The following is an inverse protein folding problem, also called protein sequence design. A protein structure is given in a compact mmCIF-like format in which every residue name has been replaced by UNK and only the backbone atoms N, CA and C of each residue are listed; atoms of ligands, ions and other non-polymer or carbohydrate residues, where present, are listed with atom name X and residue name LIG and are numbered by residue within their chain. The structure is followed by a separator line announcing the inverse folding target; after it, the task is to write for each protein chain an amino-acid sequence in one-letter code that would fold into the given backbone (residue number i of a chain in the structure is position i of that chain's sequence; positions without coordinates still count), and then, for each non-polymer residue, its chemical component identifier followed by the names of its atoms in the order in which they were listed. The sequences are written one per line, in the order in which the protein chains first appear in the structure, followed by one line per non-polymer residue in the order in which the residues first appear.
data_IF_087744496371
#
_entry.id   IF_087744496371
#
_cell.length_a   1.000
_cell.length_b   1.000
_cell.length_c   1.000
_cell.angle_alpha   90.00
_cell.angle_beta   90.00
_cell.angle_gamma   90.00
#
_symmetry.space_group_name_H-M   'P 1'
#
loop_
_entity.id
_entity.type
_entity.pdbx_description
1 polymer ?
#
# COMPACT_ATOMS: atom_id res chain seq x y z
N UNK A 1 30.59 -38.46 -43.15
CA UNK A 1 30.82 -37.89 -44.70
C UNK A 1 30.01 -38.85 -45.42
N UNK A 2 28.56 -38.13 -45.35
CA UNK A 2 27.66 -38.22 -46.40
C UNK A 2 26.87 -37.19 -47.10
N UNK A 3 26.97 -36.52 -48.43
CA UNK A 3 26.33 -35.63 -49.08
C UNK A 3 25.51 -35.99 -49.89
N UNK A 4 23.93 -35.44 -49.81
CA UNK A 4 23.14 -35.61 -51.07
C UNK A 4 22.02 -35.06 -50.39
N UNK A 5 20.88 -34.52 -51.49
CA UNK A 5 21.09 -33.26 -52.38
C UNK A 5 19.85 -32.84 -52.35
N UNK A 6 19.94 -31.38 -52.95
CA UNK A 6 18.83 -30.40 -52.55
C UNK A 6 17.18 -30.75 -53.62
N UNK A 7 16.66 -30.82 -52.72
CA UNK A 7 15.37 -30.00 -53.23
C UNK A 7 14.94 -28.58 -53.40
N UNK A 8 15.26 -27.54 -54.24
CA UNK A 8 14.30 -26.25 -54.50
C UNK A 8 12.93 -26.35 -54.90
N UNK A 9 12.07 -25.74 -54.02
CA UNK A 9 11.07 -25.23 -54.98
C UNK A 9 10.57 -23.92 -54.25
N UNK A 10 9.87 -23.18 -55.41
CA UNK A 10 9.20 -21.44 -55.28
C UNK A 10 8.28 -21.28 -55.02
N UNK A 11 7.83 -20.56 -54.87
CA UNK A 11 6.24 -19.57 -54.88
C UNK A 11 5.44 -19.38 -53.60
N UNK A 12 4.78 -18.43 -52.88
CA UNK A 12 3.66 -18.10 -53.36
C UNK A 12 3.67 -16.45 -52.56
N UNK A 13 3.88 -15.99 -52.87
CA UNK A 13 3.47 -14.56 -52.39
C UNK A 13 1.92 -14.02 -52.44
N UNK A 14 1.39 -13.96 -50.90
CA UNK A 14 -0.07 -13.76 -51.12
C UNK A 14 -0.12 -12.27 -50.09
N UNK A 15 -0.77 -11.44 -50.50
CA UNK A 15 -1.51 -10.09 -50.32
C UNK A 15 -1.54 -9.61 -49.12
N UNK A 16 -1.57 -8.57 -49.06
CA UNK A 16 -1.90 -7.80 -47.93
C UNK A 16 -3.77 -7.31 -47.48
N UNK A 17 -4.26 -7.74 -46.66
CA UNK A 17 -5.54 -7.71 -46.89
C UNK A 17 -6.12 -6.90 -45.33
N UNK A 18 -5.53 -5.68 -45.20
CA UNK A 18 -6.06 -4.70 -44.20
C UNK A 18 -7.36 -4.74 -43.33
N UNK A 19 -7.39 -5.73 -42.42
CA UNK A 19 -9.24 -5.60 -41.62
C UNK A 19 -9.27 -3.83 -41.22
N UNK A 20 -9.96 -3.19 -41.44
CA UNK A 20 -10.48 -2.17 -40.98
C UNK A 20 -11.00 -2.45 -39.38
N UNK A 21 -10.38 -2.21 -38.75
CA UNK A 21 -10.34 -2.60 -37.34
C UNK A 21 -11.90 -0.96 -36.99
N UNK A 22 -13.15 -1.10 -37.47
CA UNK A 22 -14.43 0.10 -36.47
C UNK A 22 -14.05 0.53 -35.11
N UNK A 23 -12.76 1.39 -34.74
CA UNK A 23 -12.89 1.60 -33.43
C UNK A 23 -13.83 2.67 -32.68
N UNK A 24 -14.79 1.41 -31.75
CA UNK A 24 -15.54 2.33 -31.21
C UNK A 24 -14.92 3.69 -30.32
N UNK A 25 -15.76 4.76 -30.88
CA UNK A 25 -15.53 5.82 -29.97
C UNK A 25 -14.54 6.02 -28.63
N UNK A 26 -14.27 6.91 -28.28
CA UNK A 26 -13.60 7.13 -27.16
C UNK A 26 -14.48 7.51 -26.42
N UNK A 27 -15.31 6.68 -25.53
CA UNK A 27 -16.22 7.00 -24.33
C UNK A 27 -15.66 7.95 -23.65
N UNK A 28 -16.03 9.30 -23.23
CA UNK A 28 -15.67 9.98 -22.53
C UNK A 28 -15.64 9.60 -21.08
N UNK A 29 -14.12 9.34 -21.07
CA UNK A 29 -14.27 8.57 -19.62
C UNK A 29 -14.62 9.72 -18.23
N UNK A 30 -15.07 9.77 -17.64
CA UNK A 30 -15.93 10.39 -16.60
C UNK A 30 -14.57 10.39 -16.01
N UNK A 31 -14.11 11.68 -15.72
CA UNK A 31 -13.02 12.58 -14.73
C UNK A 31 -13.32 12.18 -13.58
N UNK A 32 -13.79 11.00 -12.46
CA UNK A 32 -14.89 11.26 -11.46
C UNK A 32 -13.45 11.57 -10.48
N UNK A 33 -13.73 13.36 -9.96
CA UNK A 33 -12.87 13.40 -9.37
C UNK A 33 -12.50 12.65 -8.09
N UNK A 34 -11.83 12.00 -7.26
CA UNK A 34 -11.96 10.58 -6.45
C UNK A 34 -12.87 11.96 -5.47
N UNK A 35 -13.75 11.49 -4.78
CA UNK A 35 -14.36 12.14 -3.27
C UNK A 35 -13.00 12.15 -2.06
N UNK A 36 -12.41 13.45 -1.36
CA UNK A 36 -11.51 12.84 -0.15
C UNK A 36 -12.00 11.73 0.79
N UNK A 37 -10.90 10.76 1.01
CA UNK A 37 -11.42 9.90 2.00
C UNK A 37 -11.62 10.69 2.91
N UNK A 38 -12.41 9.98 3.53
CA UNK A 38 -12.87 10.87 5.18
C UNK A 38 -11.55 10.81 6.17
N UNK A 39 -11.91 12.17 6.93
CA UNK A 39 -10.31 11.75 8.20
C UNK A 39 -10.96 11.45 9.05
N UNK A 40 -10.10 10.29 10.10
CA UNK A 40 -11.01 9.78 11.03
C UNK A 40 -10.70 10.85 12.67
N UNK A 41 -9.49 11.73 12.37
CA UNK A 41 -9.57 12.98 13.42
C UNK A 41 -8.16 13.97 13.45
N UNK A 42 -7.99 14.39 13.90
CA UNK A 42 -6.61 15.57 13.94
C UNK A 42 -5.88 14.08 13.53
N UNK A 43 -4.63 14.59 12.95
CA UNK A 43 -3.37 13.80 12.15
C UNK A 43 -2.29 13.59 13.51
N UNK A 44 -1.75 12.38 12.94
CA UNK A 44 -0.64 12.01 14.34
C UNK A 44 0.51 12.83 14.04
N UNK A 45 1.01 13.18 15.07
CA UNK A 45 2.59 14.09 15.10
C UNK A 45 3.70 12.83 15.78
N UNK A 46 5.13 13.80 15.52
CA UNK A 46 6.12 12.75 16.43
C UNK A 46 5.98 13.23 17.70
N UNK A 47 6.37 12.14 18.54
CA UNK A 47 6.04 11.76 19.80
C UNK A 47 4.68 11.57 20.37
N UNK A 48 3.56 11.35 19.61
CA UNK A 48 2.38 11.19 19.99
C UNK A 48 1.73 12.91 20.06
N UNK A 49 2.19 13.72 20.18
CA UNK A 49 1.23 14.92 20.56
C UNK A 49 0.57 15.64 19.11
N UNK A 50 -0.46 14.75 18.17
CA UNK A 50 -1.48 13.92 18.98
C UNK A 50 -0.74 12.52 18.39
N UNK A 51 -1.05 11.25 19.14
CA UNK A 51 -1.43 10.24 18.05
C UNK A 51 -1.76 10.01 16.76
N UNK A 52 -1.54 9.02 16.39
CA UNK A 52 -2.25 9.25 14.79
C UNK A 52 -4.06 8.51 15.08
N UNK A 53 -4.84 8.85 14.50
CA UNK A 53 -6.24 8.24 14.96
C UNK A 53 -6.50 7.17 14.65
N UNK A 54 -6.94 6.50 15.80
CA UNK A 54 -7.50 5.09 15.81
C UNK A 54 -9.20 4.92 16.41
N UNK A 55 -9.93 4.81 15.68
CA UNK A 55 -11.10 4.55 15.33
C UNK A 55 -11.89 3.72 14.80
N UNK A 56 -12.62 2.65 15.27
CA UNK A 56 -13.40 1.50 14.82
C UNK A 56 -12.64 0.34 14.33
N UNK A 57 -11.42 0.34 15.09
CA UNK A 57 -9.99 -0.54 14.03
C UNK A 57 -9.64 0.26 12.96
N UNK A 58 -9.12 1.50 12.91
CA UNK A 58 -8.97 2.11 11.24
C UNK A 58 -7.72 3.26 11.95
N UNK A 59 -6.67 3.00 11.62
CA UNK A 59 -5.49 4.43 11.93
C UNK A 59 -5.50 4.91 10.49
N UNK A 60 -5.02 6.29 10.57
CA UNK A 60 -4.49 7.10 10.00
C UNK A 60 -3.09 7.59 9.83
N UNK A 61 -2.29 7.45 8.89
CA UNK A 61 -1.62 8.07 8.23
C UNK A 61 -1.33 9.89 8.51
N UNK A 62 -0.21 10.31 8.67
CA UNK A 62 0.07 11.76 8.22
C UNK A 62 0.75 11.36 7.36
N UNK A 63 0.16 12.17 6.28
CA UNK A 63 1.19 12.19 4.74
C UNK A 63 2.34 13.52 4.79
N UNK A 64 3.26 13.13 4.03
CA UNK A 64 4.38 13.97 4.47
C UNK A 64 4.06 15.22 2.55
N UNK A 65 3.94 13.97 1.73
CA UNK A 65 3.15 15.27 0.25
C UNK A 65 1.46 15.31 0.16
N UNK A 66 1.23 16.27 -0.55
CA UNK A 66 -0.07 16.35 -1.26
C UNK A 66 -0.08 15.11 -2.60
N UNK A 67 -1.60 14.53 -1.93
CA UNK A 67 -2.27 13.63 -2.43
C UNK A 67 -1.58 11.90 -2.42
N UNK A 68 -0.90 12.15 -0.87
CA UNK A 68 -0.34 10.78 -0.06
C UNK A 68 -2.02 10.59 0.76
N UNK A 69 -1.89 9.50 0.71
CA UNK A 69 -3.02 9.19 1.47
C UNK A 69 -2.99 7.57 2.40
N UNK A 70 -2.86 7.33 3.73
CA UNK A 70 -2.10 6.07 4.80
C UNK A 70 -3.55 6.19 5.45
N UNK A 71 -4.27 5.09 5.26
CA UNK A 71 -5.06 4.14 6.18
C UNK A 71 -4.62 2.69 6.48
N UNK A 72 -4.58 2.29 7.93
CA UNK A 72 -4.74 1.18 8.35
C UNK A 72 -5.96 0.17 8.97
N UNK A 73 -6.57 -0.94 8.78
CA UNK A 73 -7.49 -1.88 9.13
C UNK A 73 -6.48 -2.33 9.90
N UNK A 74 -6.68 -2.48 11.56
CA UNK A 74 -5.84 -3.23 12.62
C UNK A 74 -6.88 -4.44 12.88
N UNK A 75 -6.23 -5.48 12.19
CA UNK A 75 -6.83 -7.08 13.11
C UNK A 75 -6.24 -7.07 14.44
N UNK A 76 -6.85 -6.44 15.47
CA UNK A 76 -6.55 -6.88 17.14
C UNK A 76 -8.11 -7.56 17.61
N UNK A 77 -7.97 -8.39 18.86
CA UNK A 77 -9.24 -8.84 19.46
C UNK A 77 -10.07 -7.95 20.22
N UNK A 78 -9.46 -6.79 20.21
CA UNK A 78 -10.45 -5.54 21.13
C UNK A 78 -10.17 -4.03 20.65
N UNK A 79 -11.47 -3.72 20.46
CA UNK A 79 -11.61 -2.11 20.27
C UNK A 79 -11.21 -1.39 21.27
N UNK A 80 -9.78 -1.37 21.95
CA UNK A 80 -9.10 -0.61 23.01
C UNK A 80 -7.87 -0.11 22.10
N UNK A 81 -7.30 0.18 23.25
CA UNK A 81 -5.66 1.03 22.55
C UNK A 81 -5.10 -0.46 22.33
N UNK A 82 -3.80 -0.12 21.20
CA UNK A 82 -3.39 -1.26 20.44
C UNK A 82 -2.80 -1.98 21.75
N UNK A 83 -2.27 -3.20 21.76
CA UNK A 83 -2.05 -4.12 23.21
C UNK A 83 -0.36 -4.09 23.24
N UNK A 84 0.27 -3.90 23.80
CA UNK A 84 1.88 -4.10 24.14
C UNK A 84 2.28 -5.81 24.54
N UNK A 85 2.90 -6.10 23.68
CA UNK A 85 3.37 -7.25 23.89
C UNK A 85 2.53 -8.73 22.95
N UNK A 86 1.67 -7.91 22.13
CA UNK A 86 0.83 -8.54 21.42
C UNK A 86 1.31 -8.66 19.95
N UNK A 87 0.94 -9.64 19.06
CA UNK A 87 1.31 -9.43 17.26
C UNK A 87 0.12 -8.37 17.00
N UNK A 88 0.49 -7.65 16.41
CA UNK A 88 -0.43 -6.77 15.49
C UNK A 88 -0.16 -7.10 14.22
N UNK A 89 -1.68 -7.33 13.01
CA UNK A 89 -1.82 -7.15 12.02
C UNK A 89 -2.35 -6.30 11.73
N UNK A 90 -1.89 -5.92 10.47
CA UNK A 90 -2.28 -4.17 9.91
C UNK A 90 -2.91 -4.89 7.99
N UNK A 91 -3.87 -4.33 7.55
CA UNK A 91 -3.81 -3.78 6.12
C UNK A 91 -4.16 -2.15 5.86
N UNK A 92 -2.93 -2.12 5.35
CA UNK A 92 -2.42 -1.01 4.80
C UNK A 92 -3.05 -0.39 3.50
N UNK A 93 -3.49 0.37 3.36
CA UNK A 93 -3.84 1.51 2.03
C UNK A 93 -3.37 2.70 2.02
N UNK A 94 -2.35 2.64 0.88
CA UNK A 94 -1.66 3.76 0.59
C UNK A 94 -1.45 4.12 -0.99
N UNK A 95 -1.77 5.64 -1.29
CA UNK A 95 -1.33 6.06 -2.39
C UNK A 95 -0.09 6.49 -2.68
N UNK A 96 0.14 6.90 -3.86
CA UNK A 96 1.55 6.21 -4.28
C UNK A 96 2.59 5.34 -5.53
N UNK A 97 3.47 5.32 -5.92
CA UNK A 97 3.59 4.12 -6.76
C UNK A 97 5.30 3.53 -6.29
N UNK A 98 5.42 2.18 -6.45
CA UNK A 98 6.37 1.56 -6.15
C UNK A 98 6.09 0.34 -4.95
N UNK A 99 7.04 -0.34 -4.53
CA UNK A 99 7.05 -1.00 -3.76
C UNK A 99 6.44 -0.18 -2.61
N UNK A 100 6.34 -0.98 -1.34
CA UNK A 100 6.17 -0.09 -0.11
C UNK A 100 7.15 -0.72 1.34
N UNK A 101 7.69 0.28 1.50
CA UNK A 101 8.59 0.32 2.02
C UNK A 101 8.22 0.78 3.61
N UNK A 102 8.33 -0.20 4.48
CA UNK A 102 8.00 0.30 6.08
C UNK A 102 9.02 0.17 7.50
N UNK A 103 9.09 0.98 8.44
CA UNK A 103 10.24 1.17 9.27
C UNK A 103 9.25 1.12 10.58
N UNK A 104 9.56 0.49 10.94
CA UNK A 104 9.23 0.68 12.77
C UNK A 104 10.16 1.10 13.73
N UNK A 105 10.37 2.50 14.38
CA UNK A 105 10.70 2.67 15.34
C UNK A 105 10.32 2.85 16.57
N UNK A 106 11.06 2.42 17.66
CA UNK A 106 11.05 2.14 19.31
C UNK A 106 10.84 3.69 19.70
N UNK A 107 9.96 3.79 21.03
CA UNK A 107 10.00 4.90 21.85
C UNK A 107 11.68 5.23 22.20
N UNK A 108 12.73 4.93 22.06
CA UNK A 108 14.05 5.43 21.98
C UNK A 108 14.46 5.29 20.91
N UNK A 109 13.62 5.84 19.65
CA UNK A 109 13.94 5.92 18.18
C UNK A 109 14.86 4.81 17.36
N UNK A 110 14.95 3.78 18.05
CA UNK A 110 15.36 3.09 17.54
C UNK A 110 14.59 1.85 16.39
N UNK A 111 15.44 1.62 15.33
CA UNK A 111 14.62 0.90 14.42
C UNK A 111 14.38 -0.33 14.45
N UNK A 112 13.22 -1.39 14.67
CA UNK A 112 12.67 -2.55 14.88
C UNK A 112 12.59 -2.77 13.55
N UNK A 113 12.72 -4.24 13.54
CA UNK A 113 12.24 -5.56 12.68
C UNK A 113 11.06 -5.57 12.55
N UNK A 114 10.23 -5.80 11.79
CA UNK A 114 8.59 -6.24 11.31
C UNK A 114 8.93 -7.58 11.84
N UNK A 115 7.42 -7.93 12.35
CA UNK A 115 7.14 -9.82 12.53
C UNK A 115 7.18 -9.84 11.07
N UNK A 116 6.61 -9.28 10.27
CA UNK A 116 6.42 -9.73 8.94
C UNK A 116 5.88 -8.83 7.82
N UNK A 117 6.02 -8.84 6.26
CA UNK A 117 6.00 -7.51 5.71
C UNK A 117 6.84 -6.75 5.70
N UNK A 118 6.67 -5.82 4.83
CA UNK A 118 5.40 -5.79 3.78
C UNK A 118 4.97 -6.47 2.58
N UNK A 119 4.09 -6.98 2.98
CA UNK A 119 3.13 -7.55 1.75
C UNK A 119 2.02 -7.21 1.11
N UNK A 120 2.37 -6.83 -0.78
CA UNK A 120 1.22 -7.11 -1.43
C UNK A 120 -0.07 -7.37 -1.42
N UNK A 121 -1.28 -6.95 -1.46
CA UNK A 121 -1.99 -8.11 -1.52
C UNK A 121 -2.96 -7.34 -3.02
N UNK A 122 -3.35 -8.29 -3.60
CA UNK A 122 -4.04 -7.65 -4.82
C UNK A 122 -5.52 -6.98 -4.22
N UNK A 123 -5.97 -7.02 -3.22
CA UNK A 123 -6.89 -5.97 -2.64
C UNK A 123 -8.11 -7.15 -1.76
N UNK A 124 -8.75 -6.09 -0.69
CA UNK A 124 -10.14 -6.55 0.10
C UNK A 124 -10.94 -6.47 0.08
N UNK A 125 -12.40 -6.60 0.70
CA UNK A 125 -13.17 -5.53 1.02
C UNK A 125 -12.86 -4.09 2.13
N UNK A 126 -11.71 -4.05 2.23
CA UNK A 126 -11.35 -2.73 3.03
C UNK A 126 -11.06 -1.05 1.98
N UNK A 127 -12.43 -0.73 2.11
CA UNK A 127 -12.47 0.41 0.97
C UNK A 127 -11.63 1.69 1.63
N UNK A 128 -10.35 1.74 1.33
CA UNK A 128 -9.55 3.49 0.85
C UNK A 128 -8.55 3.37 -0.03
N UNK A 129 -8.58 4.85 -0.28
CA UNK A 129 -7.49 5.11 -1.44
C UNK A 129 -6.16 3.91 -1.65
N UNK A 130 -5.84 4.08 -2.69
CA UNK A 130 -4.56 3.41 -3.20
C UNK A 130 -3.97 1.86 -2.45
N UNK A 131 -3.13 0.89 -2.59
CA UNK A 131 -2.52 -0.26 -2.83
C UNK A 131 -2.53 -0.94 -1.60
N UNK A 132 -2.96 -1.61 -1.92
CA UNK A 132 -3.29 -2.84 -0.42
C UNK A 132 -1.84 -3.58 -0.01
N UNK A 133 -1.46 -3.60 1.16
CA UNK A 133 0.33 -4.12 1.83
C UNK A 133 -0.41 -4.29 3.33
N UNK A 134 -0.04 -5.81 3.16
CA UNK A 134 -0.04 -6.26 4.93
C UNK A 134 1.32 -5.92 5.99
N UNK A 135 1.29 -5.75 7.01
CA UNK A 135 2.15 -5.75 7.73
C UNK A 135 1.59 -6.49 8.99
N UNK A 136 3.33 -7.04 9.61
CA UNK A 136 2.72 -7.55 11.21
C UNK A 136 3.97 -7.21 12.49
N UNK A 137 3.50 -6.44 13.48
CA UNK A 137 4.62 -6.15 14.37
C UNK A 137 4.44 -6.46 15.85
N UNK A 138 5.10 -6.68 16.33
CA UNK A 138 4.54 -6.12 17.50
C UNK A 138 5.43 -4.99 18.73
N UNK A 139 4.26 -4.58 19.69
CA UNK A 139 4.77 -3.36 20.24
C UNK A 139 5.53 -3.88 21.52
N UNK A 140 6.89 -4.05 21.79
CA UNK A 140 7.42 -5.00 22.88
C UNK A 140 7.33 -4.21 24.16
N UNK A 141 6.97 -2.48 24.09
CA UNK A 141 7.16 -2.14 25.18
C UNK A 141 6.13 -0.78 24.77
N UNK A 142 5.75 0.19 26.07
CA UNK A 142 4.95 0.70 26.40
C UNK A 142 5.34 2.19 25.47
N UNK A 143 4.72 3.52 25.19
CA UNK A 143 5.45 4.50 24.87
C UNK A 143 5.09 5.21 23.30
N UNK A 144 5.50 6.11 23.21
CA UNK A 144 5.24 6.87 21.31
C UNK A 144 6.37 5.57 20.28
N UNK A 145 5.19 4.60 19.45
CA UNK A 145 6.26 4.38 18.51
C UNK A 145 5.50 4.83 17.07
N UNK A 146 6.63 4.78 15.81
CA UNK A 146 6.49 5.35 14.67
C UNK A 146 6.69 4.38 13.66
N UNK A 147 5.68 4.13 12.61
CA UNK A 147 5.44 3.15 11.65
C UNK A 147 5.92 4.53 10.80
N UNK A 148 7.04 4.39 10.05
CA UNK A 148 7.27 5.68 8.61
C UNK A 148 6.93 4.83 7.20
N UNK A 149 6.07 5.02 7.01
CA UNK A 149 5.90 4.38 5.11
C UNK A 149 6.52 5.11 3.72
N UNK A 150 6.80 4.69 3.23
CA UNK A 150 7.38 4.85 1.62
C UNK A 150 7.62 4.76 0.33
N UNK A 151 6.59 5.26 -0.56
CA UNK A 151 6.46 4.56 -1.92
C UNK A 151 6.86 5.48 -2.60
N UNK A 152 8.28 5.50 -3.63
CA UNK A 152 8.74 6.36 -3.96
C UNK A 152 8.91 8.02 -3.91
N UNK A 153 8.07 8.59 -4.58
CA UNK A 153 7.66 9.93 -3.40
C UNK A 153 6.68 10.17 -2.73
N UNK A 154 5.91 8.85 -2.13
CA UNK A 154 4.91 9.40 -1.04
C UNK A 154 6.01 9.08 -0.31
N UNK A 155 5.12 9.45 1.05
CA UNK A 155 5.65 9.48 2.59
C UNK A 155 4.31 9.51 3.50
N UNK A 156 4.55 8.99 4.46
CA UNK A 156 3.79 9.33 5.66
C UNK A 156 3.80 8.37 7.00
N UNK A 157 3.32 9.00 8.29
CA UNK A 157 4.22 8.31 9.40
C UNK A 157 2.49 7.62 10.15
N UNK A 158 2.74 6.89 11.26
CA UNK A 158 1.73 6.25 11.57
C UNK A 158 2.21 6.44 12.79
N UNK A 159 1.85 7.03 14.42
CA UNK A 159 2.04 7.46 15.44
C UNK A 159 1.47 6.96 16.49
N UNK A 160 1.71 6.08 17.31
CA UNK A 160 1.11 4.72 18.07
C UNK A 160 1.49 5.19 19.19
N UNK A 161 0.66 5.43 20.42
CA UNK A 161 0.83 5.50 21.82
C UNK A 161 0.42 4.58 22.31
N UNK A 162 1.18 3.27 22.49
CA UNK A 162 1.01 1.93 23.16
C UNK A 162 1.52 2.31 24.99
N UNK A 163 -0.43 2.22 25.48
CA UNK A 163 0.32 1.84 26.80
C UNK A 163 -0.24 0.70 27.29
N UNK A 164 0.39 0.05 28.55
CA UNK A 164 0.11 -1.20 29.74
C UNK A 164 -0.95 -1.62 29.06
#
# INVERSE_FOLDING_TARGET
MRLGAAFAVLCASAALAGCTGSEPAPRPSATTTPTPAPSLGPLGQAGCKPASPFISAELQGTPEEAGTSLYGMVFVRSDGPLPVGESIKVAWRMTGKGDLTVRLIDPDGRRKKLDWGPEAHGGSNYHRPGDEWGTGFTLAKPGCWELRFSRDSSHASVWIDATS
#
